data_IF_227703290871
#
_entry.id   IF_227703290871
#
_cell.length_a   1.000
_cell.length_b   1.000
_cell.length_c   1.000
_cell.angle_alpha   90.00
_cell.angle_beta   90.00
_cell.angle_gamma   90.00
#
_symmetry.space_group_name_H-M   'P 1'
#
loop_
_entity.id
_entity.type
_entity.pdbx_description
1 polymer ?
#
# COMPACT_ATOMS: atom_id res chain seq x y z
N UNK A 1 -7.57 -6.28 4.37
CA UNK A 1 -6.32 -6.63 4.20
C UNK A 1 -5.61 -5.08 2.96
N UNK A 2 -4.26 -4.95 3.01
CA UNK A 2 -3.62 -3.78 2.53
C UNK A 2 -2.57 -4.89 1.62
N UNK A 3 -2.04 -4.43 0.17
CA UNK A 3 -1.43 -5.22 -0.08
C UNK A 3 -0.43 -4.20 -0.68
N UNK A 4 1.11 -4.10 -0.33
CA UNK A 4 1.98 -3.14 -0.47
C UNK A 4 3.31 -3.75 -1.44
N UNK A 5 3.42 -3.39 -2.64
CA UNK A 5 4.70 -3.92 -3.45
C UNK A 5 5.53 -3.24 -4.44
N UNK A 6 6.32 -3.67 -4.75
CA UNK A 6 7.43 -2.98 -5.77
C UNK A 6 7.00 -3.13 -7.19
N UNK A 7 6.33 -4.32 -7.45
CA UNK A 7 5.74 -4.10 -8.83
C UNK A 7 4.96 -3.58 -9.29
N UNK A 8 4.51 -3.37 -10.86
CA UNK A 8 3.70 -3.19 -11.21
C UNK A 8 2.54 -3.07 -11.37
N UNK A 9 1.16 -2.24 -11.15
CA UNK A 9 -0.52 -2.22 -10.98
C UNK A 9 -0.66 -3.55 -11.38
N UNK A 10 -0.78 -4.13 -12.82
CA UNK A 10 -1.36 -4.92 -13.61
C UNK A 10 -0.81 -6.10 -12.68
N UNK A 11 0.36 -6.27 -12.78
CA UNK A 11 0.95 -7.43 -12.37
C UNK A 11 0.21 -7.73 -10.60
N UNK A 12 0.68 -7.14 -9.97
CA UNK A 12 0.16 -7.29 -8.39
C UNK A 12 -1.37 -7.22 -8.43
N UNK A 13 -2.48 -6.66 -9.19
CA UNK A 13 -4.02 -6.22 -9.44
C UNK A 13 -4.16 -8.03 -9.92
N UNK A 14 -3.57 -8.87 -10.99
CA UNK A 14 -3.84 -10.15 -11.45
C UNK A 14 -3.56 -10.96 -10.09
N UNK A 15 -2.16 -11.44 -9.42
CA UNK A 15 -1.89 -11.50 -8.62
C UNK A 15 -3.00 -11.64 -7.36
N UNK A 16 -3.48 -10.54 -7.11
CA UNK A 16 -4.68 -10.48 -5.85
C UNK A 16 -5.60 -11.15 -6.45
N UNK A 17 -6.13 -10.76 -7.38
CA UNK A 17 -7.12 -11.51 -8.24
C UNK A 17 -7.19 -13.10 -8.33
N UNK A 18 -6.11 -13.83 -8.40
CA UNK A 18 -5.47 -15.40 -8.59
C UNK A 18 -5.51 -15.66 -7.01
N UNK A 19 -4.75 -15.17 -5.87
CA UNK A 19 -5.18 -15.88 -4.33
C UNK A 19 -6.89 -15.14 -3.96
N UNK A 20 -7.79 -14.54 -4.84
CA UNK A 20 -8.93 -14.47 -4.14
C UNK A 20 -9.18 -13.27 -3.13
N UNK A 21 -8.15 -12.38 -3.76
CA UNK A 21 -8.17 -10.63 -2.81
C UNK A 21 -8.88 -9.51 -4.01
N UNK A 22 -10.34 -9.42 -3.73
CA UNK A 22 -10.49 -7.67 -4.22
C UNK A 22 -9.90 -6.96 -4.40
N UNK A 23 -9.53 -6.22 -5.25
CA UNK A 23 -8.74 -4.98 -5.44
C UNK A 23 -9.97 -3.37 -5.54
N UNK A 24 -9.25 -2.77 -4.36
CA UNK A 24 -10.62 -1.17 -5.06
C UNK A 24 -9.69 -0.31 -5.64
N UNK A 25 -8.95 -0.07 -6.19
CA UNK A 25 -7.97 0.51 -7.50
C UNK A 25 -6.72 0.61 -6.45
N UNK A 26 -5.84 0.61 -7.50
CA UNK A 26 -3.88 1.22 -6.61
C UNK A 26 -3.72 2.32 -6.82
N UNK A 27 -3.04 3.13 -5.57
CA UNK A 27 -2.34 3.87 -5.58
C UNK A 27 -1.49 3.67 -5.62
N UNK A 28 -0.38 4.39 -6.95
CA UNK A 28 1.24 4.48 -7.16
C UNK A 28 2.01 5.31 -6.42
N UNK A 29 3.14 4.63 -6.02
CA UNK A 29 4.28 5.14 -5.93
C UNK A 29 4.61 6.93 -5.79
N UNK A 30 4.44 7.30 -6.97
CA UNK A 30 4.30 8.56 -7.46
C UNK A 30 3.09 9.65 -7.39
N UNK A 31 2.19 8.76 -7.14
CA UNK A 31 0.80 9.43 -6.96
C UNK A 31 1.32 9.27 -4.74
N UNK A 32 1.45 8.76 -4.45
CA UNK A 32 1.91 8.76 -3.29
C UNK A 32 2.28 9.85 -2.97
N UNK A 33 3.51 10.03 -3.86
CA UNK A 33 4.97 11.22 -3.42
C UNK A 33 3.88 13.26 -3.52
N UNK A 34 2.90 12.78 -4.29
CA UNK A 34 2.30 14.02 -4.66
C UNK A 34 1.09 13.72 -3.09
N UNK A 35 0.48 13.11 -2.55
CA UNK A 35 0.16 13.04 -1.41
C UNK A 35 0.86 13.80 -0.32
N UNK A 36 -0.19 14.73 0.25
CA UNK A 36 0.21 15.05 1.91
C UNK A 36 -0.37 14.18 2.82
N UNK A 37 0.05 14.49 4.19
CA UNK A 37 -0.22 13.24 5.32
C UNK A 37 -1.79 13.15 5.06
N UNK A 38 -2.38 14.50 5.38
CA UNK A 38 -3.88 14.22 5.77
C UNK A 38 -4.82 13.65 4.40
N UNK A 39 -4.25 13.70 3.14
CA UNK A 39 -4.69 13.38 2.28
C UNK A 39 -4.44 11.89 2.42
N UNK A 40 -3.06 11.14 2.19
CA UNK A 40 -2.82 10.15 2.50
C UNK A 40 -3.56 9.14 3.66
N UNK A 41 -3.33 9.43 4.71
CA UNK A 41 -4.92 9.25 5.65
C UNK A 41 -6.21 8.71 5.39
N UNK A 42 -6.76 9.69 4.30
CA UNK A 42 -7.93 9.34 3.50
C UNK A 42 -7.94 7.99 2.70
N UNK A 43 -6.24 7.84 1.78
CA UNK A 43 -6.14 7.69 0.61
C UNK A 43 -6.23 6.10 1.26
N UNK A 44 -5.36 5.68 1.84
CA UNK A 44 -5.03 4.76 3.09
C UNK A 44 -6.01 3.67 3.16
N UNK A 45 -7.54 4.32 3.18
CA UNK A 45 -8.60 3.60 4.19
C UNK A 45 -9.18 3.53 2.72
N UNK A 46 -9.14 4.13 1.60
CA UNK A 46 -9.87 3.67 0.29
C UNK A 46 -9.49 2.74 -0.60
N UNK A 47 -8.13 2.71 -0.54
CA UNK A 47 -7.15 1.49 -1.59
C UNK A 47 -7.02 0.79 -0.59
N UNK A 48 -6.42 -0.34 -1.61
CA UNK A 48 -5.71 -1.86 -0.93
C UNK A 48 -4.98 -2.18 -1.86
N UNK A 49 -4.62 -2.04 -2.48
CA UNK A 49 -3.01 -2.27 -3.44
C UNK A 49 -2.79 -0.92 -3.51
N UNK A 50 -1.11 -1.13 -3.36
CA UNK A 50 -0.05 -0.02 -3.28
C UNK A 50 0.86 -0.90 -4.41
N UNK A 51 1.23 0.11 -5.22
CA UNK A 51 2.15 -0.48 -6.13
C UNK A 51 3.48 0.36 -6.41
N UNK A 52 4.59 0.16 -6.81
CA UNK A 52 5.77 0.74 -7.41
C UNK A 52 6.37 1.53 -6.19
N UNK A 53 6.04 0.37 -4.71
CA UNK A 53 6.26 1.54 -3.95
C UNK A 53 8.45 1.06 -3.78
N UNK A 54 8.68 2.23 -3.20
CA UNK A 54 9.82 2.22 -2.16
C UNK A 54 10.00 1.76 -0.78
N UNK A 55 11.16 1.22 -0.68
CA UNK A 55 10.95 0.71 0.88
C UNK A 55 10.19 2.40 2.00
N UNK A 56 10.63 3.43 1.71
CA UNK A 56 10.29 4.50 2.37
C UNK A 56 8.69 5.17 2.18
N UNK A 57 8.22 4.45 1.27
CA UNK A 57 6.49 4.28 0.59
C UNK A 57 5.66 3.25 1.76
N UNK A 58 6.46 2.09 1.87
CA UNK A 58 5.90 1.43 2.87
C UNK A 58 5.89 2.24 3.95
N UNK A 59 6.84 2.55 4.73
CA UNK A 59 6.98 2.88 6.25
C UNK A 59 5.26 4.09 6.29
N UNK A 60 5.62 5.69 5.25
CA UNK A 60 4.74 6.29 5.16
C UNK A 60 2.90 5.80 5.42
N UNK A 61 3.16 4.11 4.18
CA UNK A 61 1.57 3.75 4.47
C UNK A 61 1.50 3.44 5.92
N UNK A 62 2.31 2.38 6.25
CA UNK A 62 2.36 2.08 7.71
C UNK A 62 2.09 2.68 9.14
N UNK A 63 2.69 4.42 8.77
CA UNK A 63 2.57 5.53 9.84
C UNK A 63 0.83 6.10 9.66
N UNK A 64 0.26 6.66 8.28
CA UNK A 64 -0.71 6.80 7.91
C UNK A 64 -1.83 5.98 8.83
N UNK A 65 -1.41 4.71 8.17
CA UNK A 65 -2.71 3.83 8.89
C UNK A 65 -2.66 3.73 10.68
N UNK A 66 -1.18 3.55 10.86
CA UNK A 66 -1.38 4.09 12.50
C UNK A 66 -1.94 5.13 13.10
N UNK A 67 -1.70 6.02 12.52
CA UNK A 67 -2.44 7.84 12.20
C UNK A 67 -3.63 7.73 12.60
N UNK A 68 -4.26 6.76 11.89
CA UNK A 68 -5.69 6.67 11.78
C UNK A 68 -6.28 5.39 12.78
N UNK A 69 -5.99 5.44 13.64
CA UNK A 69 -6.02 4.29 14.82
C UNK A 69 -6.05 2.88 14.31
N UNK A 70 -5.52 2.57 13.39
CA UNK A 70 -5.62 0.65 13.28
C UNK A 70 -4.22 0.60 13.20
N UNK A 71 -4.44 -1.14 14.28
CA UNK A 71 -3.57 -1.49 14.64
C UNK A 71 -3.04 -2.19 13.41
N UNK A 72 -2.09 -2.24 12.68
CA UNK A 72 -0.94 -3.18 11.70
C UNK A 72 -0.26 -3.52 12.33
N UNK A 73 -0.38 -5.47 11.58
CA UNK A 73 0.32 -6.29 11.33
C UNK A 73 1.12 -6.62 9.92
N UNK A 74 2.20 -6.65 9.65
CA UNK A 74 3.38 -6.96 8.79
C UNK A 74 3.55 -7.98 8.24
N UNK A 75 3.11 -8.65 6.68
CA UNK A 75 4.13 -10.11 6.52
C UNK A 75 4.61 -9.50 5.01
N UNK A 76 5.77 -9.90 5.23
CA UNK A 76 7.06 -9.69 3.66
C UNK A 76 7.88 -10.47 4.16
N UNK A 77 8.29 -10.43 3.29
CA UNK A 77 9.80 -11.32 3.39
C UNK A 77 11.39 -10.63 3.27
N UNK A 78 10.59 -9.35 4.10
CA UNK A 78 11.88 -9.04 5.09
C UNK A 78 13.27 -8.02 4.01
N UNK A 79 13.85 -8.25 2.74
CA UNK A 79 14.51 -7.55 2.11
C UNK A 79 14.16 -6.31 1.58
N UNK A 80 12.89 -5.80 1.17
CA UNK A 80 12.33 -4.46 1.18
C UNK A 80 11.69 -3.92 2.05
N UNK A 81 11.58 -4.27 3.63
CA UNK A 81 10.89 -4.22 4.96
C UNK A 81 11.72 -3.72 5.69
N UNK A 82 12.89 -3.34 5.58
CA UNK A 82 13.97 -2.60 6.68
C UNK A 82 14.30 -1.27 6.06
#
# INVERSE_FOLDING_TARGET
VKVLTGDNELVAARVCEEVGLATHGALLGPDLDALDDAQLQREVEAHNLFAKLTPAHKDRIVRALRANGRVVGFLGDGINDA
#
